data_IF_517325889496
#
_entry.id   IF_517325889496
#
_cell.length_a   1.000
_cell.length_b   1.000
_cell.length_c   1.000
_cell.angle_alpha   90.00
_cell.angle_beta   90.00
_cell.angle_gamma   90.00
#
_symmetry.space_group_name_H-M   'P 1'
#
loop_
_entity.id
_entity.type
_entity.pdbx_description
1 polymer ?
#
# COMPACT_ATOMS: atom_id res chain seq x y z
N UNK A 1 -8.34 -12.12 -8.05
CA UNK A 1 -7.44 -12.61 -8.84
C UNK A 1 -6.88 -14.10 -7.56
N UNK A 2 -6.60 -14.88 -8.44
CA UNK A 2 -5.49 -16.05 -7.93
C UNK A 2 -4.24 -16.25 -7.92
N UNK A 3 -3.35 -16.20 -6.88
CA UNK A 3 -1.98 -16.42 -7.03
C UNK A 3 -1.19 -18.04 -7.36
N UNK A 4 -0.64 -17.88 -8.10
CA UNK A 4 0.12 -19.50 -8.01
C UNK A 4 1.57 -18.93 -7.58
N UNK A 5 2.58 -20.46 -7.45
CA UNK A 5 3.64 -20.02 -7.17
C UNK A 5 4.74 -20.56 -8.13
N UNK A 6 5.15 -19.60 -8.71
CA UNK A 6 5.82 -19.16 -9.92
C UNK A 6 7.16 -20.46 -10.35
N UNK A 7 7.12 -20.94 -11.40
CA UNK A 7 8.80 -21.60 -11.40
C UNK A 7 9.78 -20.78 -11.05
N UNK A 8 11.01 -21.26 -10.60
CA UNK A 8 12.92 -20.87 -10.73
C UNK A 8 12.98 -19.48 -11.83
N UNK A 9 12.68 -20.85 -13.09
CA UNK A 9 13.05 -19.86 -13.88
C UNK A 9 12.27 -18.52 -14.62
N UNK A 10 10.81 -18.79 -14.33
CA UNK A 10 9.44 -17.43 -13.93
C UNK A 10 10.03 -16.66 -13.39
N UNK A 11 10.68 -16.65 -11.85
CA UNK A 11 10.62 -15.81 -10.99
C UNK A 11 12.23 -15.19 -11.23
N UNK A 12 13.52 -16.03 -11.91
CA UNK A 12 14.45 -15.23 -12.35
C UNK A 12 14.23 -14.65 -13.18
N UNK A 13 13.63 -14.78 -14.29
CA UNK A 13 13.03 -13.95 -15.89
C UNK A 13 12.11 -12.79 -15.16
N UNK A 14 11.14 -13.23 -14.25
CA UNK A 14 10.69 -11.54 -13.49
C UNK A 14 11.66 -10.46 -12.74
N UNK A 15 12.74 -11.45 -12.19
CA UNK A 15 13.90 -10.82 -11.40
C UNK A 15 14.86 -9.87 -12.07
N UNK A 16 15.46 -10.30 -13.70
CA UNK A 16 15.96 -9.80 -14.24
C UNK A 16 15.49 -8.50 -14.96
N UNK A 17 13.82 -9.07 -15.49
CA UNK A 17 13.28 -7.80 -16.28
C UNK A 17 12.61 -6.73 -14.96
N UNK A 18 12.90 -6.91 -13.96
CA UNK A 18 12.25 -6.11 -12.98
C UNK A 18 13.62 -4.99 -12.76
N UNK A 19 14.58 -5.75 -12.64
CA UNK A 19 16.18 -5.03 -11.76
C UNK A 19 16.07 -3.80 -12.59
N UNK A 20 15.61 -2.81 -13.44
CA UNK A 20 16.26 -1.35 -13.83
C UNK A 20 14.59 -0.58 -13.10
N UNK A 21 13.71 -1.65 -12.85
CA UNK A 21 12.69 -0.69 -12.72
C UNK A 21 12.28 -0.25 -10.97
N UNK A 22 11.47 0.47 -10.81
CA UNK A 22 11.07 0.93 -9.55
C UNK A 22 10.43 0.20 -8.82
N UNK A 23 10.49 0.01 -7.24
CA UNK A 23 9.60 -0.64 -6.47
C UNK A 23 8.32 -0.61 -7.04
N UNK A 24 7.32 0.12 -6.97
CA UNK A 24 5.84 0.21 -7.56
C UNK A 24 5.89 -0.93 -8.63
N UNK A 25 6.80 -0.77 -9.85
CA UNK A 25 6.49 -1.43 -11.24
C UNK A 25 7.09 -2.69 -10.63
N UNK A 26 8.23 -3.04 -10.07
CA UNK A 26 8.53 -4.76 -9.59
C UNK A 26 7.52 -5.20 -8.92
N UNK A 27 7.12 -4.74 -8.19
CA UNK A 27 5.63 -5.55 -7.39
C UNK A 27 4.63 -5.97 -8.54
N UNK A 28 4.43 -5.60 -9.77
CA UNK A 28 3.27 -5.56 -10.49
C UNK A 28 4.00 -6.91 -11.28
N UNK A 29 5.52 -6.60 -11.95
CA UNK A 29 6.05 -7.85 -12.57
C UNK A 29 5.79 -8.66 -12.01
N UNK A 30 6.21 -9.09 -10.44
CA UNK A 30 5.90 -10.41 -9.48
C UNK A 30 4.50 -10.91 -9.86
N UNK A 31 3.59 -10.19 -9.61
CA UNK A 31 2.51 -10.62 -10.03
C UNK A 31 1.98 -10.41 -11.02
N UNK A 32 2.44 -10.57 -12.53
CA UNK A 32 1.99 -10.90 -13.61
C UNK A 32 2.52 -12.19 -13.73
N UNK A 33 4.05 -12.25 -13.34
CA UNK A 33 4.39 -13.24 -13.10
C UNK A 33 3.71 -14.89 -12.72
N UNK A 34 2.72 -14.27 -12.08
CA UNK A 34 2.36 -15.45 -10.50
C UNK A 34 0.80 -15.30 -10.98
N UNK A 35 -0.14 -14.30 -11.51
CA UNK A 35 -1.05 -14.16 -12.07
C UNK A 35 -1.46 -14.78 -13.02
N UNK A 36 -2.95 -14.84 -13.53
CA UNK A 36 -3.27 -14.40 -14.97
C UNK A 36 -3.85 -12.94 -15.39
N UNK A 37 -3.36 -12.09 -14.67
CA UNK A 37 -4.24 -10.73 -15.08
C UNK A 37 -3.19 -10.51 -16.08
N UNK A 38 -3.80 -9.50 -16.93
CA UNK A 38 -3.39 -8.10 -17.61
C UNK A 38 -2.72 -7.27 -16.75
N UNK A 39 -1.62 -6.59 -17.81
CA UNK A 39 -1.39 -5.38 -16.81
C UNK A 39 -2.39 -4.09 -16.58
N UNK A 40 -3.08 -4.12 -16.92
CA UNK A 40 -4.61 -3.48 -16.84
C UNK A 40 -5.03 -3.54 -15.82
N UNK A 41 -4.97 -4.78 -15.59
CA UNK A 41 -5.79 -5.46 -14.57
C UNK A 41 -4.80 -5.25 -13.09
N UNK A 42 -4.14 -5.68 -13.36
CA UNK A 42 -2.78 -5.11 -11.82
C UNK A 42 -2.71 -3.67 -12.06
N UNK A 43 -3.02 -2.90 -13.09
CA UNK A 43 -2.60 -1.15 -12.92
C UNK A 43 -4.08 -0.97 -11.87
N UNK A 44 -5.06 -1.01 -12.05
CA UNK A 44 -6.59 -1.30 -11.25
C UNK A 44 -6.42 -1.69 -10.07
N UNK A 45 -5.94 -2.41 -9.97
CA UNK A 45 -5.71 -2.89 -8.13
C UNK A 45 -5.68 -1.93 -7.20
N UNK A 46 -6.50 -1.94 -5.89
CA UNK A 46 -6.08 -1.26 -4.81
C UNK A 46 -4.97 -1.32 -4.49
N UNK A 47 -4.23 -0.37 -3.45
CA UNK A 47 -2.68 -0.74 -3.18
C UNK A 47 -2.80 -1.82 -1.78
N UNK A 48 -3.63 -2.06 -1.29
CA UNK A 48 -3.87 -3.17 -0.36
C UNK A 48 -4.61 -4.30 -1.44
N UNK A 49 -5.06 -4.42 -2.15
CA UNK A 49 -5.11 -5.46 -2.71
C UNK A 49 -3.86 -6.25 -3.40
N UNK A 50 -3.03 -5.05 -4.18
CA UNK A 50 -2.00 -6.01 -4.59
C UNK A 50 -1.28 -6.41 -3.55
N UNK A 51 -1.03 -5.78 -2.63
CA UNK A 51 0.21 -5.80 -1.45
C UNK A 51 -0.31 -7.29 -0.61
N UNK A 52 -1.66 -7.47 -0.30
CA UNK A 52 -2.44 -9.15 -0.56
C UNK A 52 -1.98 -9.83 -0.69
N UNK A 53 -1.93 -10.12 -2.12
CA UNK A 53 -1.77 -10.81 -3.02
C UNK A 53 -0.07 -10.88 -3.14
N UNK A 54 0.72 -10.13 -2.87
CA UNK A 54 2.07 -10.47 -2.88
C UNK A 54 2.81 -10.60 -1.33
N UNK A 55 1.74 -10.87 -0.23
CA UNK A 55 1.76 -11.26 1.15
C UNK A 55 1.32 -12.72 0.71
N UNK A 56 0.16 -12.77 0.03
CA UNK A 56 0.27 -14.52 -0.30
C UNK A 56 1.29 -15.31 -0.86
N UNK A 57 1.74 -14.33 -2.37
CA UNK A 57 3.05 -14.97 -3.12
C UNK A 57 4.07 -15.14 -1.62
N UNK A 58 4.53 -14.54 -1.51
CA UNK A 58 5.96 -14.38 -0.24
C UNK A 58 5.28 -15.57 0.27
N UNK A 59 4.16 -15.85 1.56
CA UNK A 59 3.99 -17.14 1.85
C UNK A 59 3.99 -18.33 1.29
N UNK A 60 3.87 -18.52 -0.41
CA UNK A 60 3.86 -19.73 -0.44
C UNK A 60 5.12 -19.92 -0.99
N UNK A 61 5.94 -18.94 -0.87
CA UNK A 61 7.67 -18.79 -1.89
C UNK A 61 8.20 -19.30 -0.47
N UNK A 62 8.16 -18.60 0.58
CA UNK A 62 9.00 -18.65 2.09
C UNK A 62 8.45 -19.14 3.46
N UNK A 63 7.03 -19.10 2.90
CA UNK A 63 6.49 -19.82 4.30
C UNK A 63 5.73 -18.93 5.35
N UNK A 64 5.07 -18.98 5.87
CA UNK A 64 4.27 -18.51 6.71
C UNK A 64 5.12 -17.80 7.97
N UNK A 65 6.13 -17.57 8.00
CA UNK A 65 6.65 -16.95 9.00
C UNK A 65 7.58 -15.55 8.52
N UNK A 66 7.63 -14.83 8.69
CA UNK A 66 8.27 -13.27 8.40
C UNK A 66 9.30 -12.81 9.63
N UNK A 67 10.54 -12.55 9.61
CA UNK A 67 11.79 -12.19 10.31
C UNK A 67 11.80 -10.75 9.63
N UNK A 68 11.94 -10.11 10.50
CA UNK A 68 11.97 -8.41 9.85
C UNK A 68 12.75 -7.90 11.12
N UNK A 69 14.09 -6.86 10.83
CA UNK A 69 14.75 -5.79 11.69
C UNK A 69 13.92 -4.61 11.53
N UNK A 70 13.93 -3.89 13.44
CA UNK A 70 13.08 -2.31 13.48
C UNK A 70 14.40 -2.03 14.11
N UNK A 71 14.84 -0.75 13.77
CA UNK A 71 15.47 0.18 14.87
C UNK A 71 14.30 1.28 16.02
N UNK A 72 14.99 1.10 17.08
CA UNK A 72 14.26 1.95 18.02
C UNK A 72 14.68 3.44 17.68
N UNK A 73 13.45 4.38 17.34
CA UNK A 73 13.67 5.83 17.38
C UNK A 73 14.65 6.55 18.36
N UNK A 74 14.47 5.45 19.50
CA UNK A 74 14.60 6.52 20.91
C UNK A 74 16.23 6.66 21.57
N UNK A 75 16.30 4.79 21.24
CA UNK A 75 17.91 4.41 21.74
C UNK A 75 18.72 4.10 20.69
N UNK A 76 17.86 4.04 19.42
CA UNK A 76 19.05 3.43 18.03
C UNK A 76 19.02 1.51 18.64
N UNK A 77 18.54 0.69 19.45
CA UNK A 77 18.98 -0.56 19.34
C UNK A 77 18.00 -1.36 18.21
N UNK A 78 18.78 -2.25 17.57
CA UNK A 78 18.06 -2.76 17.04
C UNK A 78 17.39 -4.20 17.30
N UNK A 79 15.67 -3.84 16.76
CA UNK A 79 15.15 -5.32 17.47
C UNK A 79 14.83 -6.73 15.91
N UNK A 80 14.87 -7.58 16.47
CA UNK A 80 14.44 -8.66 16.07
C UNK A 80 13.36 -8.92 15.91
N UNK A 81 12.57 -9.20 14.97
CA UNK A 81 10.63 -9.63 15.38
C UNK A 81 10.99 -10.84 14.47
N UNK A 82 10.11 -11.62 14.40
CA UNK A 82 9.45 -12.92 13.98
C UNK A 82 7.95 -12.89 14.38
N UNK A 83 7.18 -12.67 13.36
CA UNK A 83 5.65 -13.05 13.40
C UNK A 83 4.91 -13.42 12.38
N UNK A 84 3.84 -14.74 12.22
CA UNK A 84 3.22 -15.20 11.35
C UNK A 84 2.77 -13.54 10.26
N UNK A 85 2.70 -14.19 8.78
CA UNK A 85 2.07 -13.50 7.80
C UNK A 85 0.71 -13.13 8.03
N UNK A 86 0.15 -13.52 8.65
CA UNK A 86 -1.11 -13.57 8.99
C UNK A 86 -1.46 -12.47 10.25
N UNK A 87 -0.67 -12.20 10.78
CA UNK A 87 -0.73 -10.98 11.49
C UNK A 87 -0.79 -9.49 11.28
N UNK A 88 -0.08 -9.62 9.77
CA UNK A 88 -0.41 -8.75 9.00
C UNK A 88 -0.94 -8.65 7.93
N UNK A 89 -2.23 -9.52 7.82
CA UNK A 89 -3.28 -9.50 6.86
C UNK A 89 -4.10 -8.62 7.09
N UNK A 90 -4.67 -7.48 6.33
CA UNK A 90 -5.73 -7.54 6.98
C UNK A 90 -7.27 -8.00 6.77
N UNK A 91 -8.13 -7.70 7.51
CA UNK A 91 -9.35 -8.50 7.10
C UNK A 91 -10.44 -8.27 6.17
N UNK A 92 -10.60 -6.55 6.12
CA UNK A 92 -11.39 -5.97 5.52
C UNK A 92 -10.53 -5.83 3.86
N UNK A 93 -11.52 -6.48 2.90
CA UNK A 93 -11.45 -6.08 1.49
C UNK A 93 -11.57 -4.56 1.54
N UNK A 94 -11.33 -3.61 0.25
CA UNK A 94 -10.96 -2.34 -0.17
C UNK A 94 -12.45 -2.60 -1.01
N UNK A 95 -13.69 -1.84 -0.41
CA UNK A 95 -14.61 -0.97 -1.62
C UNK A 95 -14.27 -1.29 -2.67
N UNK A 96 -14.84 -1.53 -3.60
CA UNK A 96 -14.93 -1.42 -5.53
C UNK A 96 -15.80 0.33 -5.54
N UNK A 97 -16.80 0.86 -4.34
CA UNK A 97 -17.52 2.16 -4.75
C UNK A 97 -17.10 2.98 -4.46
N UNK A 98 -16.87 4.09 -5.05
CA UNK A 98 -16.25 5.60 -4.34
C UNK A 98 -16.73 5.39 -2.50
N UNK A 99 -15.81 6.45 -1.90
CA UNK A 99 -16.19 6.48 -0.95
C UNK A 99 -16.51 8.03 -0.78
N UNK A 100 -17.59 8.37 -0.04
CA UNK A 100 -17.89 9.62 0.04
C UNK A 100 -17.72 10.41 1.46
N UNK A 101 -16.70 11.09 1.65
CA UNK A 101 -16.03 12.04 3.17
C UNK A 101 -16.43 13.35 3.36
N UNK A 102 -17.48 13.08 4.27
CA UNK A 102 -17.59 14.97 4.67
C UNK A 102 -17.04 15.23 6.23
N UNK A 103 -16.46 16.52 5.77
CA UNK A 103 -16.17 17.53 6.94
C UNK A 103 -15.78 18.89 6.94
N UNK A 104 -16.39 19.18 7.73
CA UNK A 104 -17.39 20.58 7.69
C UNK A 104 -18.20 20.67 6.57
N UNK A 105 -17.87 21.99 5.99
CA UNK A 105 -19.29 22.45 4.51
C UNK A 105 -18.52 21.04 3.52
N UNK A 106 -17.58 20.84 3.72
CA UNK A 106 -17.66 19.62 2.52
C UNK A 106 -17.51 17.91 2.68
N UNK A 107 -17.99 17.72 0.90
CA UNK A 107 -18.11 16.68 0.69
C UNK A 107 -17.93 16.19 -0.65
N UNK A 108 -16.35 15.05 -0.24
CA UNK A 108 -15.29 14.77 -1.28
C UNK A 108 -15.51 13.12 -1.42
N UNK A 109 -16.28 12.71 -3.23
CA UNK A 109 -16.14 11.76 -3.17
C UNK A 109 -15.06 11.28 -3.90
N UNK A 110 -14.19 10.53 -3.38
CA UNK A 110 -12.76 9.56 -3.94
C UNK A 110 -13.06 8.10 -4.72
N UNK A 111 -12.23 7.76 -5.13
CA UNK A 111 -11.58 6.11 -5.32
C UNK A 111 -10.58 6.43 -4.63
N UNK A 112 -10.08 4.96 -3.99
CA UNK A 112 -8.57 4.32 -3.62
C UNK A 112 -7.87 4.38 -4.38
N UNK A 113 -6.75 4.83 -3.69
CA UNK A 113 -5.14 4.62 -4.82
C UNK A 113 -5.29 3.48 -5.29
N UNK A 114 -4.64 3.68 -6.21
CA UNK A 114 -4.14 1.74 -7.33
C UNK A 114 -2.87 1.70 -7.30
N UNK A 115 -2.76 0.35 -7.75
CA UNK A 115 -0.83 0.15 -7.86
C UNK A 115 -0.36 0.97 -9.49
N UNK A 116 -1.76 1.35 -10.19
CA UNK A 116 -0.98 2.33 -11.12
C UNK A 116 -0.65 4.00 -10.92
N UNK A 117 -1.98 4.52 -9.56
CA UNK A 117 -1.25 5.74 -8.98
C UNK A 117 0.25 5.99 -8.83
N UNK A 118 0.53 4.24 -7.67
CA UNK A 118 1.80 4.88 -7.46
C UNK A 118 2.93 4.50 -8.10
N UNK A 119 2.06 4.00 -9.42
CA UNK A 119 3.66 4.23 -10.53
C UNK A 119 3.37 5.26 -11.46
N UNK A 120 2.87 6.29 -11.02
CA UNK A 120 2.64 7.26 -11.40
C UNK A 120 3.43 8.48 -10.97
N UNK A 121 2.96 8.37 -9.34
CA UNK A 121 3.70 8.90 -8.21
C UNK A 121 5.12 8.81 -8.50
N UNK A 122 5.72 7.42 -8.49
CA UNK A 122 7.18 7.43 -8.44
C UNK A 122 7.77 8.22 -9.50
N UNK A 123 7.15 7.99 -11.23
CA UNK A 123 7.45 9.07 -12.41
C UNK A 123 7.33 10.79 -11.95
N UNK A 124 6.59 11.17 -11.05
CA UNK A 124 6.13 12.48 -10.87
C UNK A 124 8.14 13.10 -9.82
N UNK A 125 8.45 14.23 -10.21
CA UNK A 125 9.03 14.68 -9.54
C UNK A 125 8.50 15.99 -8.41
N UNK A 126 7.94 15.53 -7.76
CA UNK A 126 7.08 16.28 -6.81
C UNK A 126 5.95 16.68 -7.45
N UNK A 127 5.24 16.80 -6.19
CA UNK A 127 3.41 17.35 -6.40
C UNK A 127 2.75 15.93 -6.02
N UNK A 128 3.49 14.92 -5.13
CA UNK A 128 2.53 13.69 -5.46
C UNK A 128 1.33 13.72 -4.85
N UNK A 129 1.26 14.36 -4.21
CA UNK A 129 -0.26 14.65 -2.78
C UNK A 129 -1.13 15.40 -3.70
N UNK A 130 -1.13 16.46 -4.84
CA UNK A 130 -2.01 16.94 -5.78
C UNK A 130 -2.11 15.91 -6.84
N UNK A 131 -1.08 15.59 -7.37
CA UNK A 131 -1.22 14.43 -8.45
C UNK A 131 -2.21 13.14 -8.03
N UNK A 132 -2.00 12.55 -6.62
CA UNK A 132 -2.99 11.84 -6.27
C UNK A 132 -4.33 12.63 -6.14
N UNK A 133 -4.52 13.41 -5.09
CA UNK A 133 -5.99 13.98 -5.28
C UNK A 133 -6.44 14.11 -6.68
N UNK A 134 -5.72 14.87 -7.86
CA UNK A 134 -6.08 15.11 -8.89
C UNK A 134 -6.66 13.67 -9.23
N UNK A 135 -6.34 12.68 -9.56
CA UNK A 135 -6.74 11.43 -10.11
C UNK A 135 -7.57 10.58 -9.07
N UNK A 136 -7.66 10.92 -7.98
CA UNK A 136 -8.89 9.84 -6.92
C UNK A 136 -9.37 10.68 -6.33
N UNK A 137 -9.91 12.06 -6.45
CA UNK A 137 -11.05 12.72 -6.12
C UNK A 137 -11.70 12.94 -7.47
N UNK A 138 -13.06 12.58 -7.30
CA UNK A 138 -14.11 12.82 -8.46
C UNK A 138 -14.98 13.64 -8.32
N UNK A 139 -15.57 14.08 -7.05
CA UNK A 139 -16.01 15.18 -7.50
C UNK A 139 -15.96 15.82 -5.42
N UNK A 140 -16.33 17.47 -5.59
CA UNK A 140 -16.13 18.03 -3.95
C UNK A 140 -17.49 19.29 -4.25
N UNK A 141 -18.64 18.71 -3.11
CA UNK A 141 -19.25 19.69 -2.75
C UNK A 141 -19.24 20.33 -1.53
N UNK A 142 -19.52 21.58 -1.68
CA UNK A 142 -19.23 22.75 -1.01
C UNK A 142 -18.85 24.30 -0.79
N UNK A 143 -18.14 24.53 0.27
CA UNK A 143 -17.22 26.04 -0.28
C UNK A 143 -16.46 25.80 -1.29
N UNK A 144 -16.16 26.88 -2.53
CA UNK A 144 -15.33 26.59 -3.48
C UNK A 144 -14.16 26.99 -2.48
N UNK A 145 -13.05 25.85 -2.43
CA UNK A 145 -12.06 25.89 -2.16
C UNK A 145 -11.14 25.08 -3.22
N UNK A 146 -10.66 26.08 -4.46
CA UNK A 146 -9.52 24.85 -5.10
C UNK A 146 -7.79 25.77 -4.28
N UNK A 147 -6.81 25.05 -3.98
CA UNK A 147 -6.87 23.93 -3.54
C UNK A 147 -7.88 23.53 -2.01
N UNK A 148 -8.12 22.24 -1.77
CA UNK A 148 -8.77 21.86 -0.93
C UNK A 148 -8.25 22.01 0.25
N UNK A 149 -8.93 22.68 1.60
CA UNK A 149 -8.16 22.65 2.82
C UNK A 149 -7.54 21.69 3.52
N UNK A 150 -6.28 21.75 3.87
CA UNK A 150 -5.69 20.77 4.77
C UNK A 150 -6.19 19.40 5.92
N UNK A 151 -7.19 20.36 6.34
CA UNK A 151 -7.86 19.57 7.06
C UNK A 151 -9.23 18.43 6.64
N UNK A 152 -9.53 18.73 5.55
CA UNK A 152 -9.79 18.19 5.12
C UNK A 152 -9.33 16.87 3.46
N UNK A 153 -8.05 17.38 3.25
CA UNK A 153 -7.57 16.17 2.84
C UNK A 153 -6.98 15.42 3.92
N UNK A 154 -6.58 15.90 4.97
CA UNK A 154 -6.67 15.08 6.34
C UNK A 154 -7.61 13.68 6.87
N UNK A 155 -8.98 14.73 6.63
CA UNK A 155 -10.15 13.73 6.75
C UNK A 155 -9.94 12.45 5.35
N UNK A 156 -9.66 12.77 4.55
CA UNK A 156 -9.86 11.97 3.34
C UNK A 156 -9.34 10.77 3.26
N UNK A 157 -7.56 11.67 3.86
CA UNK A 157 -6.81 9.98 3.57
C UNK A 157 -6.86 9.47 5.02
N UNK A 158 -7.27 9.84 5.96
CA UNK A 158 -8.05 8.86 7.21
C UNK A 158 -8.90 7.66 6.25
N UNK A 159 -10.36 8.28 6.22
CA UNK A 159 -11.15 7.53 5.35
C UNK A 159 -10.46 6.58 4.19
N UNK A 160 -9.58 7.02 3.51
CA UNK A 160 -8.86 5.80 2.79
C UNK A 160 -8.55 4.89 3.06
N UNK A 161 -7.39 5.40 4.39
CA UNK A 161 -7.12 4.19 4.88
C UNK A 161 -7.40 3.21 5.73
N UNK A 162 -8.62 3.53 6.59
CA UNK A 162 -9.55 2.81 6.96
C UNK A 162 -10.20 1.95 6.05
N UNK A 163 -10.45 2.11 4.80
CA UNK A 163 -11.23 1.47 3.78
C UNK A 163 -10.15 0.71 3.17
N UNK A 164 -8.64 0.99 3.09
CA UNK A 164 -7.79 0.08 2.43
C UNK A 164 -6.97 -0.30 3.55
N UNK A 165 -7.41 -0.86 4.60
CA UNK A 165 -6.07 -1.18 5.57
C UNK A 165 -4.87 -2.19 5.31
N UNK A 166 -4.75 -2.59 4.31
CA UNK A 166 -3.98 -3.45 3.73
C UNK A 166 -2.97 -2.80 2.84
N UNK A 167 -3.41 -1.59 2.45
CA UNK A 167 -2.19 -0.43 1.80
C UNK A 167 -1.55 0.47 3.03
N UNK A 168 -1.96 0.17 4.08
CA UNK A 168 -0.54 1.06 5.04
C UNK A 168 -0.98 -0.12 6.41
N UNK A 169 -0.07 -1.02 6.25
CA UNK A 169 0.15 -1.79 7.63
C UNK A 169 1.08 -0.91 8.39
N UNK A 170 0.74 -0.92 9.67
CA UNK A 170 1.36 -0.53 10.86
C UNK A 170 1.82 -1.77 11.98
N UNK A 171 2.74 -1.94 12.22
CA UNK A 171 3.34 -2.38 12.97
C UNK A 171 3.68 -2.46 14.16
N UNK A 172 2.64 -2.26 15.72
CA UNK A 172 3.27 -1.57 17.48
C UNK A 172 4.03 -2.72 17.55
N UNK A 173 5.33 -1.27 18.09
CA UNK A 173 6.57 -1.99 18.66
C UNK A 173 6.70 -1.40 20.11
N UNK A 174 7.73 -2.34 20.79
CA UNK A 174 7.75 -1.60 22.17
C UNK A 174 9.78 -2.35 21.90
N UNK A 175 10.55 -1.34 22.49
CA UNK A 175 11.90 -1.25 22.55
C UNK A 175 12.07 -2.07 23.88
N UNK A 176 12.79 -3.15 24.13
CA UNK A 176 13.09 -3.76 25.41
C UNK A 176 13.83 -3.29 26.43
N UNK A 177 14.81 -1.93 25.88
CA UNK A 177 16.32 -1.77 25.77
C UNK A 177 15.59 -0.49 27.00
N UNK A 178 15.24 0.21 26.06
CA UNK A 178 14.60 1.97 26.68
C UNK A 178 13.12 1.77 27.65
N UNK A 179 12.53 1.21 26.90
CA UNK A 179 10.47 1.21 27.26
C UNK A 179 10.03 2.13 26.12
N UNK A 180 10.77 2.52 25.07
CA UNK A 180 9.87 3.68 24.12
C UNK A 180 8.93 2.69 22.99
N UNK A 181 7.44 3.27 23.02
CA UNK A 181 6.87 2.45 22.04
C UNK A 181 6.31 3.28 20.70
N UNK A 182 6.38 2.41 19.73
CA UNK A 182 5.99 3.76 18.71
C UNK A 182 5.07 2.78 17.22
N UNK A 183 4.54 2.61 15.90
CA UNK A 183 4.23 2.32 15.15
C UNK A 183 5.36 2.50 13.86
N UNK A 184 5.83 1.43 12.96
CA UNK A 184 6.29 1.48 12.04
C UNK A 184 5.36 1.51 10.85
N UNK A 185 5.02 1.73 9.44
CA UNK A 185 4.95 1.06 8.48
C UNK A 185 5.89 -0.21 8.01
N UNK A 186 5.27 -1.52 7.05
CA UNK A 186 6.27 -2.73 7.25
C UNK A 186 6.09 -2.37 5.45
N UNK A 187 6.71 -2.00 5.29
CA UNK A 187 7.18 -2.05 3.43
C UNK A 187 7.54 -3.41 2.77
#
# INVERSE_FOLDING_TARGET
MAVRTPTDAELLDAWERAAAEPPPARALRLLAACTQASDDELRALPVGRRDALLLELRVRLFGPQIESLAECPACHEQLELAFPAHAIRAEAEPPDDPLQVSFGAYTVTARLPTAGDLLALHAANGAARELLLERRVLAVEGDPAEPLPDEVVGALAQHMAAADPQADVQIALSCPACGAAWSAPFD
#
